data_IF_153308095360
#
_entry.id   IF_153308095360
#
_cell.length_a   1.000
_cell.length_b   1.000
_cell.length_c   1.000
_cell.angle_alpha   90.00
_cell.angle_beta   90.00
_cell.angle_gamma   90.00
#
_symmetry.space_group_name_H-M   'P 1'
#
loop_
_entity.id
_entity.type
_entity.pdbx_description
1 polymer ?
#
# COMPACT_ATOMS: atom_id res chain seq x y z
N UNK A 1 64.54 -29.49 -1.72
CA UNK A 1 63.96 -28.39 -2.18
C UNK A 1 62.59 -28.76 -3.62
N UNK A 2 60.91 -28.77 -3.06
CA UNK A 2 60.26 -28.54 -3.80
C UNK A 2 60.23 -27.09 -3.97
N UNK A 3 60.28 -26.40 -4.99
CA UNK A 3 59.58 -24.94 -5.06
C UNK A 3 58.43 -24.94 -5.07
N UNK A 4 57.34 -24.54 -4.19
CA UNK A 4 56.08 -24.17 -4.09
C UNK A 4 55.33 -23.28 -5.44
N UNK A 5 54.57 -23.57 -6.03
CA UNK A 5 53.99 -22.84 -7.57
C UNK A 5 52.90 -22.35 -6.34
N UNK A 6 53.43 -21.11 -6.19
CA UNK A 6 52.32 -19.96 -5.50
C UNK A 6 51.75 -19.87 -6.66
N UNK A 7 49.80 -20.01 -6.86
CA UNK A 7 49.10 -19.88 -7.72
C UNK A 7 48.54 -18.44 -8.31
N UNK A 8 48.93 -17.99 -8.71
CA UNK A 8 48.19 -16.15 -9.15
C UNK A 8 46.85 -15.96 -8.51
N UNK A 9 46.50 -15.17 -7.51
CA UNK A 9 45.45 -14.77 -7.35
C UNK A 9 44.40 -13.68 -8.52
N UNK A 10 43.86 -14.40 -9.44
CA UNK A 10 43.13 -13.97 -10.60
C UNK A 10 42.28 -13.00 -9.77
N UNK A 11 42.96 -11.15 -9.74
CA UNK A 11 42.61 -10.00 -9.76
C UNK A 11 41.02 -10.29 -10.97
N UNK A 12 39.73 -10.56 -10.12
CA UNK A 12 39.01 -10.17 -10.71
C UNK A 12 38.55 -8.72 -11.29
N UNK A 13 38.48 -8.20 -12.31
CA UNK A 13 38.14 -7.05 -12.85
C UNK A 13 36.89 -6.36 -12.15
N UNK A 14 37.48 -5.31 -11.35
CA UNK A 14 36.73 -4.11 -10.50
C UNK A 14 35.56 -3.55 -11.51
N UNK A 15 34.50 -4.52 -12.23
CA UNK A 15 33.68 -3.62 -12.93
C UNK A 15 33.45 -2.01 -12.03
N UNK A 16 33.81 -1.32 -12.91
CA UNK A 16 33.61 0.47 -12.20
C UNK A 16 32.46 0.77 -12.96
N UNK A 17 31.40 1.04 -12.42
CA UNK A 17 29.74 1.72 -12.89
C UNK A 17 29.69 3.10 -12.46
N UNK A 18 29.78 4.37 -13.71
CA UNK A 18 29.32 5.75 -13.56
C UNK A 18 28.70 5.48 -12.54
N UNK A 19 28.98 6.80 -11.60
CA UNK A 19 27.59 7.21 -10.60
C UNK A 19 26.81 8.26 -11.20
N UNK A 20 25.27 7.74 -10.66
CA UNK A 20 24.21 8.24 -11.54
C UNK A 20 23.36 8.93 -10.23
N UNK A 21 22.51 9.63 -10.65
CA UNK A 21 21.39 9.88 -10.05
C UNK A 21 20.29 10.18 -10.96
N UNK A 22 18.97 9.71 -10.55
CA UNK A 22 17.83 9.54 -11.88
C UNK A 22 16.59 9.72 -10.71
N UNK A 23 16.02 10.87 -11.03
CA UNK A 23 14.70 11.03 -10.61
C UNK A 23 13.79 10.05 -11.75
N UNK A 24 13.25 9.28 -11.34
CA UNK A 24 11.52 8.56 -11.76
C UNK A 24 10.63 9.34 -10.98
N UNK A 25 9.58 9.45 -12.01
CA UNK A 25 8.16 9.33 -12.23
C UNK A 25 7.29 8.41 -12.40
N UNK A 26 6.92 8.17 -11.65
CA UNK A 26 5.89 6.88 -12.15
C UNK A 26 4.29 7.14 -12.02
N UNK A 27 3.86 6.32 -13.19
CA UNK A 27 2.77 6.74 -13.10
C UNK A 27 1.69 5.29 -12.47
N UNK A 28 1.02 5.44 -12.08
CA UNK A 28 0.06 4.06 -11.52
C UNK A 28 -0.72 3.74 -12.33
N UNK A 29 -0.84 2.54 -12.78
CA UNK A 29 -1.74 2.10 -13.69
C UNK A 29 -3.23 1.33 -13.06
N UNK A 30 -4.42 1.94 -13.35
CA UNK A 30 -5.69 1.22 -12.51
C UNK A 30 -5.74 -0.16 -13.02
N UNK A 31 -5.37 -0.85 -14.67
CA UNK A 31 -5.53 -1.61 -14.83
C UNK A 31 -4.83 -3.05 -14.21
N UNK A 32 -3.59 -2.58 -13.79
CA UNK A 32 -2.81 -3.16 -12.91
C UNK A 32 -2.61 -3.22 -11.53
N UNK A 33 -2.94 -2.14 -11.34
CA UNK A 33 -2.94 -2.05 -9.71
C UNK A 33 -4.17 -1.89 -9.13
N UNK A 34 -4.29 -2.81 -7.79
CA UNK A 34 -5.37 -3.11 -7.20
C UNK A 34 -5.13 -2.96 -5.22
N UNK A 35 -6.31 -2.06 -5.12
CA UNK A 35 -6.53 -2.14 -3.29
C UNK A 35 -7.24 -2.80 -3.07
N UNK A 36 -7.52 -3.70 -2.16
CA UNK A 36 -8.51 -4.67 -1.67
C UNK A 36 -8.46 -3.92 -0.15
N UNK A 37 -10.01 -3.13 0.26
CA UNK A 37 -10.30 -3.17 1.32
C UNK A 37 -11.08 -4.30 1.96
N UNK A 38 -10.55 -4.49 3.43
CA UNK A 38 -11.01 -5.98 3.73
C UNK A 38 -11.77 -4.94 5.27
N UNK A 39 -12.59 -4.74 5.68
CA UNK A 39 -13.90 -4.27 6.82
C UNK A 39 -14.22 -5.74 7.40
N UNK A 40 -14.07 -5.18 8.87
CA UNK A 40 -14.68 -6.63 9.46
C UNK A 40 -15.38 -5.48 10.63
N UNK A 41 -17.16 -5.76 11.05
CA UNK A 41 -17.80 -5.54 11.30
C UNK A 41 -18.09 -6.23 12.97
N UNK A 42 -17.86 -5.89 13.94
CA UNK A 42 -17.62 -6.63 15.19
C UNK A 42 -18.95 -6.00 15.97
N UNK A 43 -19.62 -6.19 16.06
CA UNK A 43 -20.86 -5.36 17.53
C UNK A 43 -21.31 -6.38 18.51
N UNK A 44 -20.65 -6.27 19.71
CA UNK A 44 -21.11 -7.32 21.02
C UNK A 44 -22.33 -7.51 21.14
N UNK A 45 -23.17 -7.65 20.15
CA UNK A 45 -24.82 -8.21 20.54
C UNK A 45 -25.13 -9.47 18.62
N UNK A 46 -23.97 -9.28 18.03
CA UNK A 46 -24.00 -10.03 16.94
C UNK A 46 -22.44 -10.75 16.85
N UNK A 47 -22.62 -11.79 15.57
CA UNK A 47 -21.78 -12.32 15.02
C UNK A 47 -21.02 -11.29 14.44
N UNK A 48 -19.49 -11.70 14.32
CA UNK A 48 -19.00 -10.43 13.53
C UNK A 48 -18.99 -10.78 12.12
N UNK A 49 -19.28 -9.50 11.23
CA UNK A 49 -19.42 -9.69 9.50
C UNK A 49 -18.27 -9.04 8.79
N UNK A 50 -17.91 -9.66 7.98
CA UNK A 50 -16.56 -9.15 6.84
C UNK A 50 -17.53 -8.93 5.80
N UNK A 51 -16.55 -7.66 5.30
CA UNK A 51 -16.81 -7.60 3.81
C UNK A 51 -15.57 -6.89 2.89
N UNK A 52 -15.33 -7.55 1.61
CA UNK A 52 -14.17 -7.60 0.83
C UNK A 52 -14.32 -6.52 -0.11
N UNK A 53 -13.66 -5.55 -0.70
CA UNK A 53 -13.86 -4.92 -1.54
C UNK A 53 -12.62 -4.74 -2.36
N UNK A 54 -12.53 -4.87 -3.54
CA UNK A 54 -11.14 -4.52 -4.76
C UNK A 54 -11.68 -3.30 -5.31
N UNK A 55 -10.72 -2.56 -5.47
CA UNK A 55 -11.00 -1.10 -5.75
C UNK A 55 -9.26 -1.37 -6.48
N UNK A 56 -9.63 -0.54 -8.25
CA UNK A 56 -8.64 0.26 -8.97
C UNK A 56 -7.58 1.07 -7.91
N UNK A 57 -6.54 0.98 -7.79
CA UNK A 57 -5.76 2.39 -7.85
C UNK A 57 -5.50 2.88 -8.80
N UNK A 58 -4.71 4.34 -8.54
CA UNK A 58 -4.45 5.21 -9.56
C UNK A 58 -3.69 6.31 -9.09
N UNK A 59 -2.62 7.02 -9.41
CA UNK A 59 -1.30 8.18 -8.62
C UNK A 59 -0.71 8.02 -9.34
N UNK A 60 -0.13 8.34 -8.78
CA UNK A 60 1.87 8.56 -8.72
C UNK A 60 2.79 8.02 -8.17
N UNK A 61 3.98 7.68 -7.86
CA UNK A 61 5.20 7.85 -7.18
C UNK A 61 6.15 8.36 -7.93
N UNK A 62 6.80 9.34 -7.07
CA UNK A 62 8.25 9.94 -7.53
C UNK A 62 9.12 9.04 -6.54
N UNK A 63 10.27 8.79 -7.52
CA UNK A 63 11.53 8.05 -6.33
C UNK A 63 13.07 8.84 -7.08
N UNK A 64 14.36 8.74 -6.47
CA UNK A 64 15.54 9.23 -6.38
C UNK A 64 16.04 7.92 -6.35
N UNK A 65 16.64 7.36 -7.95
CA UNK A 65 17.79 5.94 -7.78
C UNK A 65 18.59 6.71 -8.10
N UNK A 66 19.94 6.27 -7.05
CA UNK A 66 21.45 6.42 -6.61
C UNK A 66 22.14 5.12 -7.42
N UNK A 67 23.10 5.01 -8.33
CA UNK A 67 23.84 4.08 -8.53
C UNK A 67 25.39 4.87 -8.07
N UNK A 68 26.26 4.08 -6.91
CA UNK A 68 27.84 4.57 -6.92
C UNK A 68 28.39 3.83 -8.06
N UNK A 69 29.56 4.32 -7.97
CA UNK A 69 30.98 3.45 -8.80
C UNK A 69 30.98 1.88 -8.49
N UNK A 70 30.94 1.39 -7.30
CA UNK A 70 30.79 -0.26 -7.15
C UNK A 70 29.46 -0.33 -8.09
N UNK A 71 28.53 -0.13 -8.36
CA UNK A 71 27.59 -0.39 -8.88
C UNK A 71 26.22 -0.47 -8.00
N UNK A 72 26.49 -0.69 -6.81
CA UNK A 72 25.34 -0.40 -5.50
C UNK A 72 24.34 0.83 -6.05
N UNK A 73 22.85 0.24 -5.75
CA UNK A 73 21.61 1.19 -5.78
C UNK A 73 21.07 1.56 -4.98
N UNK A 74 20.36 2.55 -4.37
CA UNK A 74 19.89 2.87 -3.64
C UNK A 74 18.43 3.76 -4.36
N UNK A 75 17.32 3.60 -3.41
CA UNK A 75 16.19 4.38 -3.57
C UNK A 75 15.68 5.17 -2.46
N UNK A 76 15.30 6.52 -3.05
CA UNK A 76 14.55 7.07 -2.22
C UNK A 76 13.21 7.09 -2.66
N UNK A 77 12.35 6.80 -2.08
CA UNK A 77 10.63 6.95 -2.43
C UNK A 77 10.37 8.06 -2.13
N UNK A 78 10.50 9.73 -3.10
CA UNK A 78 9.79 10.91 -2.08
C UNK A 78 8.87 10.88 -1.59
N UNK A 79 7.83 10.30 -2.50
CA UNK A 79 6.39 10.67 -2.56
C UNK A 79 5.49 9.53 -3.05
N UNK A 80 4.55 9.47 -2.60
CA UNK A 80 3.56 8.08 -2.85
C UNK A 80 2.24 8.22 -2.91
N UNK A 81 1.43 8.89 -3.82
CA UNK A 81 0.01 9.35 -3.90
C UNK A 81 -0.44 8.78 -4.34
N UNK A 82 -1.88 7.75 -4.06
CA UNK A 82 -2.69 6.59 -4.67
C UNK A 82 -3.96 7.11 -4.22
N UNK A 83 -4.94 7.07 -5.07
CA UNK A 83 -6.15 7.46 -4.98
C UNK A 83 -6.80 6.32 -5.29
N UNK A 84 -8.36 5.77 -4.87
CA UNK A 84 -9.52 4.70 -5.87
C UNK A 84 -9.79 5.37 -7.19
N UNK A 85 -9.68 4.37 -8.37
CA UNK A 85 -10.06 5.12 -9.59
C UNK A 85 -12.09 4.52 -9.88
N UNK A 86 -12.37 3.91 -8.68
CA UNK A 86 -13.73 2.98 -8.56
C UNK A 86 -13.90 3.50 -7.34
N UNK A 87 -15.28 3.36 -7.56
CA UNK A 87 -16.25 2.94 -6.47
C UNK A 87 -16.10 2.00 -5.69
N UNK A 88 -15.41 2.37 -4.57
CA UNK A 88 -15.51 0.53 -3.57
C UNK A 88 -17.11 0.10 -2.47
N UNK A 89 -17.29 -0.85 -2.66
CA UNK A 89 -18.91 -1.16 -1.88
C UNK A 89 -18.26 -2.27 -0.96
N UNK A 90 -19.09 -2.26 0.12
CA UNK A 90 -18.73 -3.37 1.23
C UNK A 90 -20.44 -3.66 1.79
N UNK A 91 -20.30 -4.66 1.91
CA UNK A 91 -21.98 -5.29 2.11
C UNK A 91 -21.69 -6.09 3.78
N UNK A 92 -22.52 -6.06 4.49
CA UNK A 92 -22.34 -6.44 5.77
C UNK A 92 -23.63 -7.05 5.63
N UNK A 93 -24.07 -8.03 5.82
CA UNK A 93 -25.28 -8.87 5.91
C UNK A 93 -25.61 -9.77 7.02
N UNK A 94 -26.87 -9.56 7.50
CA UNK A 94 -27.31 -10.76 9.11
C UNK A 94 -28.56 -10.98 8.04
N UNK A 95 -29.10 -11.66 9.52
CA UNK A 95 -30.31 -12.51 9.14
C UNK A 95 -31.16 -11.33 8.35
N UNK A 96 -32.71 -11.53 8.17
CA UNK A 96 -33.23 -10.56 7.31
C UNK A 96 -34.43 -9.34 8.50
N UNK A 97 -34.11 -10.39 9.73
CA UNK A 97 -34.96 -9.61 10.66
C UNK A 97 -33.75 -8.23 11.23
N UNK A 98 -32.65 -8.40 10.69
CA UNK A 98 -31.56 -7.31 11.45
C UNK A 98 -31.25 -6.58 10.36
N UNK A 99 -31.03 -7.03 9.21
CA UNK A 99 -30.55 -6.08 7.80
C UNK A 99 -29.42 -5.96 7.71
N UNK A 100 -28.89 -4.95 6.71
CA UNK A 100 -28.02 -5.00 6.34
C UNK A 100 -27.24 -3.57 6.41
N UNK A 101 -25.70 -3.92 6.30
CA UNK A 101 -25.08 -2.69 6.45
C UNK A 101 -24.33 -2.67 4.69
N UNK A 102 -24.40 -1.14 4.27
CA UNK A 102 -23.46 -0.52 2.99
C UNK A 102 -23.11 0.27 3.47
N UNK A 103 -21.39 -0.10 2.89
CA UNK A 103 -20.61 1.11 2.97
C UNK A 103 -20.15 1.55 1.32
N UNK A 104 -20.27 2.36 1.53
CA UNK A 104 -19.47 2.99 -0.14
C UNK A 104 -18.70 4.03 -0.05
N UNK A 105 -17.69 4.08 -0.51
CA UNK A 105 -16.51 4.76 -0.67
C UNK A 105 -16.47 4.76 -2.07
N UNK A 106 -16.92 6.10 -2.53
CA UNK A 106 -16.80 6.68 -3.85
C UNK A 106 -15.15 6.57 -4.30
N UNK A 107 -15.01 6.95 -6.00
CA UNK A 107 -13.92 7.00 -6.06
C UNK A 107 -13.13 8.33 -6.32
N UNK A 108 -11.84 7.75 -6.06
CA UNK A 108 -11.32 9.47 -5.44
C UNK A 108 -11.27 10.14 -4.17
N UNK A 109 -12.20 9.30 -3.21
CA UNK A 109 -12.45 9.52 -2.11
C UNK A 109 -11.56 8.82 -1.21
N UNK A 110 -11.03 7.42 -0.95
CA UNK A 110 -10.07 6.89 -0.31
C UNK A 110 -8.72 7.49 -1.23
N UNK A 111 -7.69 8.26 -0.35
CA UNK A 111 -6.36 8.51 -0.53
C UNK A 111 -5.62 7.61 0.22
N UNK A 112 -4.15 7.38 0.20
CA UNK A 112 -3.05 6.74 0.48
C UNK A 112 -1.91 7.64 -0.18
N UNK A 113 -1.36 8.31 1.00
CA UNK A 113 -0.18 8.92 0.86
C UNK A 113 1.30 8.06 1.98
N UNK A 114 2.08 8.64 1.48
CA UNK A 114 3.56 7.95 2.75
C UNK A 114 3.26 9.53 3.90
N UNK A 115 4.03 8.61 4.79
CA UNK A 115 4.34 9.34 5.92
C UNK A 115 5.25 8.58 6.53
N UNK A 116 6.31 8.79 5.89
CA UNK A 116 7.73 8.57 6.17
C UNK A 116 9.02 9.53 5.83
N UNK A 117 9.76 9.32 6.42
CA UNK A 117 10.79 10.63 6.59
C UNK A 117 11.53 9.91 5.66
N UNK A 118 11.89 10.33 3.92
CA UNK A 118 12.89 9.80 3.72
C UNK A 118 13.55 9.05 3.14
N UNK A 119 13.38 7.60 3.37
CA UNK A 119 13.89 6.29 3.45
C UNK A 119 14.79 6.23 2.70
N UNK A 120 16.53 5.73 3.09
CA UNK A 120 17.27 5.52 1.59
C UNK A 120 17.20 4.03 1.52
N UNK A 121 16.80 3.09 0.95
CA UNK A 121 16.11 2.09 0.62
C UNK A 121 17.63 1.70 -0.21
N UNK A 122 17.69 0.15 0.11
CA UNK A 122 18.85 -0.66 -0.62
C UNK A 122 18.46 -1.49 -1.39
N UNK A 123 18.81 -1.37 -2.63
CA UNK A 123 18.26 -2.50 -4.08
C UNK A 123 19.34 -3.45 -3.84
N UNK A 124 19.11 -4.93 -3.59
CA UNK A 124 20.08 -5.86 -4.12
C UNK A 124 19.76 -5.99 -5.81
N UNK A 125 20.75 -6.72 -6.01
CA UNK A 125 21.46 -6.91 -7.58
C UNK A 125 20.13 -6.87 -8.69
N UNK A 126 19.20 -7.78 -8.36
CA UNK A 126 18.02 -8.09 -8.65
C UNK A 126 17.12 -6.74 -8.88
N UNK A 127 17.23 -5.66 -8.08
CA UNK A 127 16.41 -4.79 -7.82
C UNK A 127 15.75 -4.97 -6.89
N UNK A 128 15.64 -6.16 -6.03
CA UNK A 128 14.28 -6.34 -4.81
C UNK A 128 14.84 -5.46 -3.63
N UNK A 129 14.15 -4.95 -2.98
CA UNK A 129 14.03 -4.28 -1.60
C UNK A 129 13.19 -4.58 -0.69
N UNK A 130 13.32 -4.18 0.89
CA UNK A 130 12.37 -4.60 1.37
C UNK A 130 12.72 -3.25 2.96
N UNK A 131 12.04 -2.76 3.07
CA UNK A 131 12.36 -1.34 4.39
C UNK A 131 11.35 -1.60 5.30
N UNK A 132 11.77 -1.64 6.70
CA UNK A 132 10.44 -2.29 7.13
C UNK A 132 10.46 -0.53 8.16
N UNK A 133 9.05 -0.46 9.17
CA UNK A 133 9.25 1.14 9.38
C UNK A 133 8.15 2.10 8.66
N UNK A 134 7.84 1.94 7.10
CA UNK A 134 7.07 2.51 6.34
C UNK A 134 5.79 3.01 6.64
N UNK A 135 5.94 4.41 7.29
CA UNK A 135 4.07 4.44 7.59
C UNK A 135 3.27 5.42 6.23
N UNK A 136 2.19 5.16 6.55
CA UNK A 136 1.55 6.29 5.26
C UNK A 136 0.45 6.72 5.94
N UNK A 137 -0.36 7.21 5.18
CA UNK A 137 -1.64 8.77 5.97
C UNK A 137 -2.84 8.05 4.61
N UNK A 138 -3.71 7.49 5.40
CA UNK A 138 -5.05 7.18 4.45
C UNK A 138 -5.54 8.71 5.06
N UNK A 139 -6.58 8.88 3.85
CA UNK A 139 -7.37 9.67 4.05
C UNK A 139 -8.85 9.08 2.96
N UNK A 140 -9.94 9.55 3.87
CA UNK A 140 -10.84 9.18 3.01
C UNK A 140 -12.47 9.22 3.67
N UNK A 141 -13.75 8.91 3.06
CA UNK A 141 -14.70 9.26 3.18
C UNK A 141 -15.53 7.81 2.99
N UNK A 142 -16.38 7.57 3.86
CA UNK A 142 -17.05 6.54 3.29
C UNK A 142 -18.65 7.10 3.87
N UNK A 143 -20.01 6.46 2.65
CA UNK A 143 -21.25 6.79 3.10
C UNK A 143 -21.55 4.90 3.84
N UNK A 144 -22.15 5.49 5.21
CA UNK A 144 -22.95 4.25 5.40
C UNK A 144 -24.50 4.06 5.46
N UNK A 145 -25.09 3.35 4.60
CA UNK A 145 -26.74 3.11 4.44
C UNK A 145 -27.35 1.66 5.31
N UNK A 146 -28.36 1.75 5.71
CA UNK A 146 -28.42 0.84 6.42
C UNK A 146 -29.80 0.32 6.49
N UNK A 147 -30.32 -1.21 6.70
CA UNK A 147 -31.40 -1.80 6.32
C UNK A 147 -31.94 -2.34 7.89
N UNK A 148 -32.86 -2.41 7.45
CA UNK A 148 -33.46 -3.48 9.04
C UNK A 148 -33.61 -2.41 9.90
N UNK A 149 -34.80 -2.53 10.88
CA UNK A 149 -35.29 -1.97 11.75
C UNK A 149 -34.35 -1.43 13.15
N UNK A 150 -33.91 -2.74 13.38
CA UNK A 150 -32.76 -2.69 14.32
C UNK A 150 -31.61 -1.74 13.87
N UNK A 151 -31.02 -2.09 12.70
CA UNK A 151 -29.66 -1.77 12.38
C UNK A 151 -30.19 0.19 12.22
N UNK A 152 -31.17 0.50 11.02
CA UNK A 152 -31.38 1.96 10.81
C UNK A 152 -31.71 2.76 12.15
N UNK A 153 -31.47 2.33 13.49
CA UNK A 153 -32.03 2.93 14.90
C UNK A 153 -30.68 3.06 14.94
N UNK A 154 -29.68 2.02 14.86
CA UNK A 154 -28.83 2.25 15.90
C UNK A 154 -27.23 2.97 15.13
N UNK A 155 -27.54 2.72 13.89
CA UNK A 155 -26.52 3.18 12.99
C UNK A 155 -27.31 4.16 12.10
N UNK A 156 -28.50 4.49 11.41
CA UNK A 156 -29.10 5.51 10.96
C UNK A 156 -28.42 5.10 9.14
N UNK A 157 -28.34 5.98 8.64
CA UNK A 157 -27.31 6.95 7.30
C UNK A 157 -26.30 7.70 7.67
N UNK A 158 -25.00 7.48 7.55
CA UNK A 158 -24.32 8.49 7.96
C UNK A 158 -23.08 8.64 7.23
N UNK A 159 -22.15 9.69 7.44
CA UNK A 159 -21.11 9.88 6.60
C UNK A 159 -20.10 9.33 7.30
N UNK A 160 -18.70 8.80 7.42
CA UNK A 160 -17.82 8.36 8.32
C UNK A 160 -16.55 8.63 7.76
N UNK A 161 -15.63 9.11 8.33
CA UNK A 161 -14.46 10.05 8.15
C UNK A 161 -13.11 8.19 8.34
N UNK A 162 -12.63 7.64 7.52
CA UNK A 162 -12.03 6.54 7.04
C UNK A 162 -10.40 7.30 7.51
N UNK A 163 -10.30 8.46 8.11
CA UNK A 163 -8.88 8.78 7.82
C UNK A 163 -7.96 8.45 8.96
N UNK A 164 -7.08 7.53 8.21
CA UNK A 164 -5.99 7.52 9.31
C UNK A 164 -4.81 8.21 8.76
N UNK A 165 -4.58 9.47 10.01
CA UNK A 165 -3.25 10.76 10.19
C UNK A 165 -2.28 9.03 10.08
N UNK A 166 -1.78 8.25 10.93
CA UNK A 166 -0.46 7.94 10.75
C UNK A 166 -0.67 6.23 10.94
N UNK A 167 -0.65 5.59 9.98
CA UNK A 167 -0.47 4.04 9.60
C UNK A 167 0.40 3.44 11.19
N UNK A 168 0.06 1.91 11.78
CA UNK A 168 1.27 1.23 11.94
C UNK A 168 2.38 0.85 11.29
N UNK A 169 3.53 0.98 11.35
CA UNK A 169 4.76 0.71 10.31
C UNK A 169 4.68 -0.78 10.05
N UNK A 170 4.64 -0.14 8.13
CA UNK A 170 4.42 -1.82 7.80
C UNK A 170 6.36 -1.74 6.87
N UNK A 171 5.77 -2.45 6.45
CA UNK A 171 7.34 -3.11 5.40
C UNK A 171 7.34 -2.82 4.28
N UNK A 172 7.66 -1.99 3.71
CA UNK A 172 7.75 -1.63 2.40
C UNK A 172 8.60 -2.40 1.06
N UNK A 173 8.22 -3.56 0.56
CA UNK A 173 8.98 -4.84 -0.37
C UNK A 173 8.74 -4.51 -1.78
N UNK A 174 9.48 -4.72 -2.68
CA UNK A 174 9.19 -4.20 -3.77
C UNK A 174 10.24 -4.64 -4.75
N UNK A 175 10.16 -4.19 -5.84
CA UNK A 175 11.13 -4.59 -6.88
C UNK A 175 11.24 -3.28 -8.09
N UNK A 176 12.18 -3.23 -8.01
CA UNK A 176 12.43 -1.78 -9.14
C UNK A 176 13.27 -2.54 -10.12
N UNK A 177 12.73 -2.74 -11.49
CA UNK A 177 13.28 -3.34 -12.71
C UNK A 177 13.53 -2.18 -13.78
N UNK A 178 13.94 -2.69 -14.63
CA UNK A 178 13.98 -1.96 -15.84
C UNK A 178 14.15 -2.63 -17.08
N UNK A 179 13.25 -2.05 -17.73
CA UNK A 179 12.14 -3.74 -18.53
C UNK A 179 11.42 -2.33 -20.37
N UNK A 180 12.12 -3.32 -21.17
CA UNK A 180 12.32 -2.57 -22.61
C UNK A 180 12.52 -0.68 -22.58
N UNK A 181 13.74 -0.41 -21.52
CA UNK A 181 14.30 0.66 -21.67
C UNK A 181 13.89 1.29 -20.21
N UNK A 182 12.55 1.33 -19.95
CA UNK A 182 12.01 1.72 -18.94
C UNK A 182 11.95 1.10 -17.68
N UNK A 183 11.95 2.23 -16.34
CA UNK A 183 11.71 1.72 -15.33
C UNK A 183 10.49 1.28 -14.69
N UNK A 184 10.53 -0.18 -13.88
CA UNK A 184 9.19 -0.54 -13.68
C UNK A 184 9.69 -0.67 -12.17
N UNK A 185 8.18 -0.37 -11.16
CA UNK A 185 8.32 -0.27 -9.77
C UNK A 185 6.98 -0.72 -9.57
N UNK A 186 7.31 -2.11 -9.15
CA UNK A 186 6.39 -3.40 -8.55
C UNK A 186 6.49 -2.96 -6.69
N UNK A 187 5.04 -3.02 -6.34
CA UNK A 187 4.76 -2.91 -4.68
C UNK A 187 3.96 -4.10 -4.57
N UNK A 188 4.70 -5.35 -4.15
CA UNK A 188 3.47 -6.40 -3.99
C UNK A 188 3.10 -6.51 -2.21
N UNK A 189 1.51 -6.55 -2.44
CA UNK A 189 0.67 -5.99 -0.78
C UNK A 189 1.50 -5.41 0.18
N UNK A 190 1.06 -4.31 0.34
CA UNK A 190 1.07 -3.56 1.81
C UNK A 190 -0.24 -3.55 2.49
N UNK A 191 0.09 -4.13 3.71
CA UNK A 191 -0.83 -3.91 4.69
C UNK A 191 -1.54 -2.93 5.37
N UNK A 192 -2.38 -1.86 5.85
CA UNK A 192 -2.96 -1.49 6.26
C UNK A 192 -3.96 -1.06 7.58
N UNK A 193 -3.91 -0.88 8.42
CA UNK A 193 -4.51 -1.18 9.57
C UNK A 193 -5.25 -0.37 10.14
N UNK A 194 -6.63 -0.54 10.80
CA UNK A 194 -6.99 0.73 11.92
C UNK A 194 -8.30 0.21 12.12
N UNK A 195 -8.90 0.37 13.42
CA UNK A 195 -9.83 0.26 14.40
C UNK A 195 -10.63 2.02 14.64
N UNK A 196 -11.99 1.65 14.13
CA UNK A 196 -12.75 2.90 14.88
C UNK A 196 -13.89 2.20 15.78
N UNK A 197 -14.28 3.31 16.70
CA UNK A 197 -15.33 3.53 17.38
C UNK A 197 -16.73 3.82 16.53
N UNK A 198 -17.66 3.48 16.78
CA UNK A 198 -19.40 3.47 15.94
C UNK A 198 -19.92 4.60 16.74
N UNK A 199 -20.03 4.13 17.93
CA UNK A 199 -20.80 4.81 18.68
C UNK A 199 -20.20 4.56 20.53
N UNK A 200 -20.70 5.42 21.11
CA UNK A 200 -21.03 5.98 22.67
C UNK A 200 -20.67 4.55 23.57
N UNK A 201 -21.25 3.18 23.05
CA UNK A 201 -21.62 2.02 23.68
C UNK A 201 -20.69 1.24 23.17
N UNK A 202 -19.52 2.07 22.29
CA UNK A 202 -17.91 0.89 21.92
C UNK A 202 -17.85 -0.08 21.14
N UNK A 203 -19.10 0.54 19.82
CA UNK A 203 -19.32 -0.73 18.87
C UNK A 203 -17.88 -0.34 17.94
N UNK A 204 -17.14 -1.45 17.75
CA UNK A 204 -15.56 -0.67 16.66
C UNK A 204 -15.94 -1.37 15.69
N UNK A 205 -15.12 -0.61 14.50
CA UNK A 205 -15.31 -0.90 12.92
C UNK A 205 -13.48 -1.29 12.67
N UNK A 206 -13.15 -2.39 11.95
CA UNK A 206 -11.99 -2.70 11.63
C UNK A 206 -11.45 -2.40 9.90
N UNK A 207 -10.77 -1.17 9.76
CA UNK A 207 -10.50 -1.30 8.30
C UNK A 207 -9.10 -2.01 8.15
N UNK A 208 -8.92 -2.68 7.44
CA UNK A 208 -7.59 -3.18 6.79
C UNK A 208 -7.72 -3.51 5.35
N UNK A 209 -6.63 -2.82 5.03
CA UNK A 209 -6.57 -2.15 3.52
C UNK A 209 -5.37 -2.95 3.14
N UNK A 210 -5.24 -3.74 2.04
CA UNK A 210 -4.00 -3.90 1.31
C UNK A 210 -3.85 -3.76 -0.26
N UNK A 211 -2.98 -3.29 -0.48
CA UNK A 211 -2.57 -2.72 -1.85
C UNK A 211 -1.08 -3.78 -2.46
N UNK A 212 -1.56 -4.24 -4.16
CA UNK A 212 -0.36 -4.25 -5.11
C UNK A 212 -0.56 -2.99 -5.84
N UNK A 213 0.86 -2.71 -6.69
CA UNK A 213 1.02 -1.31 -6.94
C UNK A 213 2.27 -1.62 -8.31
N UNK A 214 1.54 -1.39 -9.30
CA UNK A 214 2.48 -1.48 -10.68
C UNK A 214 2.59 -0.25 -11.18
N UNK A 215 3.87 0.38 -11.86
CA UNK A 215 3.84 1.41 -11.49
C UNK A 215 4.78 1.80 -12.75
N UNK A 216 4.84 3.03 -13.84
CA UNK A 216 5.71 2.73 -14.75
C UNK A 216 6.53 4.25 -15.25
N UNK A 217 7.85 4.24 -15.14
CA UNK A 217 8.32 5.76 -15.47
C UNK A 217 8.19 6.61 -16.60
N UNK A 218 7.75 7.70 -16.58
CA UNK A 218 7.53 8.46 -17.64
C UNK A 218 8.82 8.85 -18.58
#
# INVERSE_FOLDING_TARGET
SPGLALSSAGNAPIRRFTPSTERLKFEVDPTTSTGTIDLAIDHDSLAPRRSVCECPLKGSITATLRTSGSGKRSLTLEKIELVTAGRGELEFVWSPLIGTIRMVIPGGLLTITDNSPDPVINLSANGRFSHPGYKFQVGGTGQVETTGLVLRRKIGNTETDLTIEETEPVTLAGTLTREEGRWHLDLPGTILKDQFEVDEEGTTLDLIFTSNIASYAK
#
